data_IF_744981397051
#
_entry.id   IF_744981397051
#
_cell.length_a   1.000
_cell.length_b   1.000
_cell.length_c   1.000
_cell.angle_alpha   90.00
_cell.angle_beta   90.00
_cell.angle_gamma   90.00
#
_symmetry.space_group_name_H-M   'P 1'
#
loop_
_entity.id
_entity.type
_entity.pdbx_description
1 polymer ?
#
# COMPACT_ATOMS: atom_id res chain seq x y z
N UNK A 1 -2.88 0.16 0.22
CA UNK A 1 -1.95 -0.49 -0.35
C UNK A 1 -1.58 -1.74 0.05
N UNK A 2 -1.13 -3.05 -0.52
CA UNK A 2 -0.79 -4.43 0.18
C UNK A 2 0.00 -4.54 0.73
N UNK A 3 0.57 -5.25 1.99
CA UNK A 3 1.24 -5.15 2.78
C UNK A 3 2.80 -5.56 2.17
N UNK A 4 2.88 -5.95 0.83
CA UNK A 4 4.59 -6.16 0.55
C UNK A 4 5.52 -5.56 0.68
N UNK A 5 6.63 -5.74 0.92
CA UNK A 5 8.25 -5.40 1.56
C UNK A 5 8.32 -4.42 0.80
N UNK A 6 8.12 -5.00 -0.90
CA UNK A 6 8.50 -4.28 -1.62
C UNK A 6 7.58 -2.57 -1.79
N UNK A 7 6.59 -2.44 -1.24
CA UNK A 7 5.90 -0.99 -0.64
C UNK A 7 6.50 -0.34 -0.21
N UNK A 8 7.15 -1.07 1.27
CA UNK A 8 7.61 -0.25 2.33
C UNK A 8 9.30 0.51 1.83
N UNK A 9 9.53 0.57 0.55
CA UNK A 9 10.71 0.92 -0.09
C UNK A 9 10.90 2.80 1.03
N UNK A 10 11.51 3.79 1.10
CA UNK A 10 12.03 4.72 1.76
C UNK A 10 11.34 5.65 0.65
N UNK A 11 11.90 5.25 -0.57
CA UNK A 11 11.80 6.80 -1.58
C UNK A 11 10.05 6.61 -2.06
N UNK A 12 9.17 5.13 -2.25
CA UNK A 12 8.09 5.35 -2.31
C UNK A 12 7.47 6.07 -1.02
N UNK A 13 8.02 5.54 0.37
CA UNK A 13 6.98 6.47 1.36
C UNK A 13 7.24 7.88 0.97
N UNK A 14 8.51 8.62 0.80
CA UNK A 14 8.32 9.74 0.67
C UNK A 14 7.90 10.76 -0.35
N UNK A 15 7.95 9.65 -1.77
CA UNK A 15 7.41 9.89 -2.70
C UNK A 15 5.28 10.23 -2.39
N UNK A 16 4.88 9.46 -1.73
CA UNK A 16 3.81 9.78 -1.59
C UNK A 16 3.51 11.07 -0.18
N UNK A 17 4.29 10.92 0.34
CA UNK A 17 4.09 12.06 1.45
C UNK A 17 4.85 13.20 0.92
N UNK A 18 5.22 13.42 -0.03
CA UNK A 18 5.09 14.43 -1.14
C UNK A 18 4.58 14.83 -1.72
N UNK A 19 3.35 14.11 -2.27
CA UNK A 19 2.00 14.27 -3.04
C UNK A 19 1.06 14.54 -2.15
N UNK A 20 1.46 14.41 -0.74
CA UNK A 20 0.43 15.06 0.32
C UNK A 20 -0.46 14.19 0.77
N UNK A 21 -0.19 12.55 0.09
CA UNK A 21 -1.20 11.62 0.27
C UNK A 21 -1.05 10.43 1.45
N UNK A 22 -2.23 10.60 2.35
CA UNK A 22 -2.40 9.49 3.02
C UNK A 22 -2.32 8.16 2.78
N UNK A 23 -0.89 7.31 3.42
CA UNK A 23 -0.77 5.55 2.92
C UNK A 23 -1.50 4.77 4.36
N UNK A 24 -2.56 4.30 3.50
CA UNK A 24 -3.39 2.88 4.68
C UNK A 24 -2.79 1.51 4.31
N UNK A 25 -2.32 0.60 4.72
CA UNK A 25 -1.78 -0.50 4.61
C UNK A 25 -3.10 -1.52 4.96
N UNK A 26 -2.88 -2.52 3.85
CA UNK A 26 -3.96 -3.42 4.20
C UNK A 26 -3.61 -4.77 4.92
N UNK A 27 -4.50 -5.08 6.02
CA UNK A 27 -3.99 -6.13 6.80
C UNK A 27 -3.66 -6.86 6.42
N UNK A 28 -2.70 -7.72 7.06
CA UNK A 28 -1.95 -9.24 6.73
C UNK A 28 -2.65 -10.06 6.40
N UNK A 29 -2.61 -11.35 5.11
CA UNK A 29 -3.52 -11.92 4.70
C UNK A 29 -5.42 -11.54 4.64
N UNK A 30 -5.38 -10.45 4.21
CA UNK A 30 -6.78 -9.98 3.49
C UNK A 30 -7.10 -10.21 2.17
N UNK A 31 -6.83 -10.98 1.44
CA UNK A 31 -7.35 -10.96 -0.38
C UNK A 31 -8.76 -10.72 -0.46
N UNK A 32 -9.96 -10.72 0.61
CA UNK A 32 -11.30 -10.27 0.78
C UNK A 32 -11.10 -8.54 0.37
N UNK A 33 -10.19 -7.86 1.03
CA UNK A 33 -9.74 -6.28 0.80
C UNK A 33 -9.25 -5.82 0.45
N UNK A 34 -8.13 -6.68 -0.99
CA UNK A 34 -8.20 -5.83 -2.14
C UNK A 34 -9.18 -5.63 -3.01
N UNK A 35 -9.33 -4.16 -3.08
CA UNK A 35 -10.28 -4.09 -4.35
C UNK A 35 -9.86 -4.28 -5.34
N UNK A 36 -8.40 -4.50 -6.18
CA UNK A 36 -8.00 -4.68 -6.92
C UNK A 36 -7.73 -6.46 -7.34
N UNK A 37 -7.96 -7.07 -6.55
CA UNK A 37 -7.49 -8.31 -6.49
C UNK A 37 -8.89 -9.25 -7.59
N UNK A 38 -10.17 -8.77 -7.29
CA UNK A 38 -10.98 -8.95 -7.64
C UNK A 38 -11.29 -8.96 -9.15
N UNK A 39 -10.97 -9.46 -10.27
CA UNK A 39 -10.73 -9.82 -11.65
C UNK A 39 -11.82 -10.92 -11.88
#
# INVERSE_FOLDING_TARGET
MDNASVHKHSDTLEAIEALGCTLEWLIPYSPSFDLMEHK
#
